data_IF_976719288537
#
_entry.id   IF_976719288537
#
_cell.length_a   1.000
_cell.length_b   1.000
_cell.length_c   1.000
_cell.angle_alpha   90.00
_cell.angle_beta   90.00
_cell.angle_gamma   90.00
#
_symmetry.space_group_name_H-M   'P 1'
#
loop_
_entity.id
_entity.type
_entity.pdbx_description
1 polymer ?
#
# COMPACT_ATOMS: atom_id res chain seq x y z
N UNK A 1 14.68 -8.65 18.00
CA UNK A 1 14.64 -6.90 17.69
C UNK A 1 14.48 -6.84 16.69
N UNK A 2 14.48 -7.51 15.29
CA UNK A 2 14.59 -6.44 14.13
C UNK A 2 13.10 -7.33 13.82
N UNK A 3 12.00 -7.40 14.51
CA UNK A 3 10.96 -8.48 14.08
C UNK A 3 9.86 -6.87 13.63
N UNK A 4 10.20 -5.96 14.18
CA UNK A 4 8.94 -4.62 14.93
C UNK A 4 9.47 -3.24 13.92
N UNK A 5 11.04 -3.51 13.23
CA UNK A 5 11.90 -2.36 12.62
C UNK A 5 10.94 -1.80 11.36
N UNK A 6 10.25 -2.33 10.94
CA UNK A 6 9.62 -2.27 9.89
C UNK A 6 8.36 -1.56 9.51
N UNK A 7 7.46 -2.69 10.82
CA UNK A 7 5.87 -2.09 11.59
C UNK A 7 6.37 -0.68 12.13
N UNK A 8 7.14 -0.10 13.55
CA UNK A 8 7.29 0.93 13.67
C UNK A 8 7.89 1.70 12.75
N UNK A 9 8.11 1.80 11.98
CA UNK A 9 8.45 3.40 11.07
C UNK A 9 7.49 3.29 9.90
N UNK A 10 7.06 2.07 9.73
CA UNK A 10 5.83 2.45 8.94
C UNK A 10 4.70 3.63 9.89
N UNK A 11 4.12 3.00 11.06
CA UNK A 11 3.11 3.78 11.95
C UNK A 11 3.80 5.16 12.16
N UNK A 12 4.94 5.06 12.63
CA UNK A 12 5.74 6.37 12.82
C UNK A 12 5.81 7.42 11.45
N UNK A 13 6.32 6.67 10.43
CA UNK A 13 5.91 7.80 9.28
C UNK A 13 3.98 8.52 9.01
N UNK A 14 3.55 7.36 8.53
CA UNK A 14 2.22 7.46 8.46
C UNK A 14 1.28 8.67 9.99
N UNK A 15 1.80 8.40 11.04
CA UNK A 15 0.93 8.98 12.21
C UNK A 15 1.70 10.97 12.04
N UNK A 16 3.21 10.90 11.78
CA UNK A 16 3.47 12.19 11.24
C UNK A 16 3.05 12.85 10.10
N UNK A 17 1.89 12.27 9.13
CA UNK A 17 1.43 12.67 7.54
C UNK A 17 -0.07 12.72 7.90
N UNK A 18 -0.63 12.50 8.80
CA UNK A 18 -1.91 12.58 9.46
C UNK A 18 -2.08 13.38 10.90
N UNK A 19 -3.71 14.24 10.31
CA UNK A 19 -4.27 15.04 11.27
C UNK A 19 -4.66 13.61 12.63
N UNK A 20 -5.24 12.76 12.58
CA UNK A 20 -5.71 11.76 13.32
C UNK A 20 -4.34 10.71 13.38
N UNK A 21 -3.67 10.61 14.31
CA UNK A 21 -2.55 9.46 14.83
C UNK A 21 -3.05 8.32 15.44
N UNK A 22 -3.86 8.76 16.10
CA UNK A 22 -4.95 7.36 16.69
C UNK A 22 -5.61 6.47 15.95
N UNK A 23 -5.64 7.24 14.77
CA UNK A 23 -6.92 6.32 14.21
C UNK A 23 -5.69 5.29 12.74
N UNK A 24 -4.87 5.21 13.63
CA UNK A 24 -3.40 4.75 12.29
C UNK A 24 -3.47 3.28 13.15
N UNK A 25 -3.77 2.00 12.32
CA UNK A 25 -3.29 0.82 12.64
C UNK A 25 -2.59 0.17 11.63
N UNK A 26 -1.08 -0.37 12.12
CA UNK A 26 -0.57 -1.29 11.26
C UNK A 26 -0.25 -2.97 11.61
N UNK A 27 -0.90 -3.34 10.92
CA UNK A 27 -1.13 -4.85 11.18
C UNK A 27 0.29 -5.57 10.41
N UNK A 28 1.04 -6.99 11.03
CA UNK A 28 1.83 -7.66 10.25
C UNK A 28 1.51 -9.09 9.95
N UNK A 29 1.73 -9.38 9.12
CA UNK A 29 1.44 -11.17 8.54
C UNK A 29 3.01 -11.02 8.46
N UNK A 30 3.50 -12.60 8.94
CA UNK A 30 4.72 -13.26 8.06
C UNK A 30 4.60 -14.46 7.37
N UNK A 31 5.14 -14.43 5.65
CA UNK A 31 4.63 -15.64 5.46
C UNK A 31 5.89 -16.23 4.95
N UNK A 32 5.87 -17.42 4.07
CA UNK A 32 7.12 -17.80 3.49
C UNK A 32 7.68 -17.42 2.64
N UNK A 33 7.17 -16.41 2.21
CA UNK A 33 7.29 -15.52 0.50
C UNK A 33 8.00 -13.71 1.43
N UNK A 34 7.78 -13.59 2.17
CA UNK A 34 8.16 -12.15 2.97
C UNK A 34 6.98 -11.97 4.09
N UNK A 35 7.00 -10.26 4.15
CA UNK A 35 6.06 -9.71 5.47
C UNK A 35 4.92 -8.64 4.29
N UNK A 36 4.22 -8.95 5.32
CA UNK A 36 3.11 -8.10 4.40
C UNK A 36 2.83 -7.16 5.53
N UNK A 37 2.70 -5.50 5.45
CA UNK A 37 2.19 -4.78 6.19
C UNK A 37 0.92 -4.46 6.06
N UNK A 38 -0.25 -4.34 6.46
CA UNK A 38 -1.71 -3.79 6.33
C UNK A 38 -1.66 -2.81 7.31
N UNK A 39 -1.86 -1.37 6.71
CA UNK A 39 -1.81 -0.25 7.04
C UNK A 39 -3.67 0.22 6.94
N UNK A 40 -4.04 0.41 7.98
CA UNK A 40 -5.49 0.94 8.38
C UNK A 40 -5.31 2.25 8.73
N UNK A 41 -6.21 3.09 8.27
CA UNK A 41 -6.51 4.08 7.94
C UNK A 41 -7.71 4.88 8.11
N UNK A 42 -8.30 5.87 8.42
CA UNK A 42 -9.34 6.99 8.72
C UNK A 42 -9.93 7.35 7.46
N UNK A 43 -10.76 7.31 6.90
CA UNK A 43 -11.16 7.25 5.08
C UNK A 43 -10.26 9.14 4.91
N UNK A 44 -10.96 9.88 6.12
CA UNK A 44 -10.39 11.45 5.98
C UNK A 44 -9.27 11.38 5.67
N UNK A 45 -8.38 10.77 6.93
CA UNK A 45 -6.57 10.82 6.28
C UNK A 45 -5.99 9.95 5.01
N UNK A 46 -7.09 9.11 4.17
CA UNK A 46 -6.44 7.98 3.00
C UNK A 46 -5.83 9.32 2.09
N UNK A 47 -6.91 10.56 1.71
CA UNK A 47 -6.10 11.12 1.12
C UNK A 47 -4.42 12.06 1.23
N UNK A 48 -3.82 12.06 2.44
CA UNK A 48 -2.86 12.73 3.14
C UNK A 48 -1.83 11.45 2.65
N UNK A 49 -2.33 10.10 2.97
CA UNK A 49 -1.45 9.03 3.00
C UNK A 49 -1.34 8.21 1.22
N UNK A 50 -1.67 8.44 0.52
CA UNK A 50 -2.09 7.99 -1.01
C UNK A 50 -1.24 9.07 -1.54
N UNK A 51 -1.50 10.32 -0.89
CA UNK A 51 -0.84 11.83 -1.75
C UNK A 51 -1.40 11.99 -3.22
N UNK A 52 -1.16 13.23 -3.45
CA UNK A 52 -1.65 13.11 -4.76
C UNK A 52 -0.78 11.90 -5.79
N UNK A 53 -1.15 11.90 -6.76
CA UNK A 53 -1.88 10.85 -7.48
C UNK A 53 -0.98 9.37 -7.15
N UNK A 54 -1.04 8.98 -5.60
CA UNK A 54 -0.55 8.19 -5.37
C UNK A 54 1.20 8.14 -5.27
N UNK A 55 1.57 9.16 -4.79
CA UNK A 55 2.80 9.65 -4.75
C UNK A 55 3.47 8.92 -3.50
N UNK A 56 2.46 9.82 -2.31
CA UNK A 56 3.56 9.56 -1.18
C UNK A 56 3.26 7.69 -0.32
N UNK A 57 2.25 6.96 -1.13
CA UNK A 57 2.15 5.88 -1.03
C UNK A 57 3.23 4.85 -2.09
N UNK A 58 3.63 5.64 -2.85
CA UNK A 58 4.72 5.07 -3.52
C UNK A 58 6.23 5.21 -3.03
N UNK A 59 6.35 6.09 -2.45
CA UNK A 59 7.69 6.65 -1.97
C UNK A 59 7.43 5.76 -0.35
N UNK A 60 6.36 5.22 0.16
CA UNK A 60 6.16 4.91 1.58
C UNK A 60 6.98 3.20 1.07
N UNK A 61 6.29 2.40 0.05
CA UNK A 61 6.50 1.04 -0.82
C UNK A 61 8.09 1.54 -1.00
N UNK A 62 8.90 2.08 -1.63
CA UNK A 62 10.07 2.00 -2.11
C UNK A 62 11.08 1.92 -0.60
N UNK A 63 10.83 3.30 0.66
CA UNK A 63 11.40 2.84 1.93
C UNK A 63 10.99 1.57 2.26
N UNK A 64 9.95 1.24 2.63
CA UNK A 64 9.77 0.21 3.16
C UNK A 64 10.86 -1.46 2.74
N UNK A 65 10.77 -1.09 0.99
CA UNK A 65 11.92 -2.47 0.70
C UNK A 65 12.90 -2.17 0.86
N UNK A 66 13.83 -0.81 1.14
CA UNK A 66 15.16 -0.64 1.17
C UNK A 66 15.31 -0.82 2.88
N UNK A 67 14.25 -0.62 3.55
CA UNK A 67 14.28 -1.63 5.29
C UNK A 67 14.21 -2.85 5.12
N UNK A 68 13.03 -3.60 4.54
CA UNK A 68 12.78 -4.90 4.55
C UNK A 68 14.66 -5.45 4.17
N UNK A 69 15.04 -4.70 2.73
CA UNK A 69 16.36 -5.32 2.33
C UNK A 69 17.71 -5.81 3.13
N UNK A 70 17.51 -4.94 4.15
CA UNK A 70 18.30 -4.65 5.31
C UNK A 70 18.16 -6.44 6.27
N UNK A 71 16.83 -6.98 5.86
CA UNK A 71 16.93 -8.03 7.08
C UNK A 71 16.24 -9.20 5.78
N UNK A 72 16.79 -9.55 4.78
CA UNK A 72 16.54 -10.16 3.54
C UNK A 72 14.80 -10.24 3.84
N UNK A 73 14.10 -9.58 3.81
CA UNK A 73 12.49 -9.74 3.68
C UNK A 73 11.71 -9.19 3.07
N UNK A 74 10.94 -9.61 2.13
CA UNK A 74 10.16 -8.87 0.83
C UNK A 74 8.95 -9.02 1.74
N UNK A 75 8.93 -6.64 1.94
CA UNK A 75 8.23 -6.30 2.74
C UNK A 75 7.01 -6.09 1.70
N UNK A 76 5.43 -5.66 2.03
CA UNK A 76 5.01 -5.34 0.68
C UNK A 76 3.79 -4.94 1.54
N UNK A 77 3.51 -3.44 1.41
CA UNK A 77 2.71 -2.37 1.87
C UNK A 77 1.17 -2.70 1.41
N UNK A 78 0.13 -3.27 2.04
CA UNK A 78 -0.96 -2.56 1.44
C UNK A 78 -2.11 -2.26 2.29
N UNK A 79 -2.91 -0.79 1.91
CA UNK A 79 -3.47 0.29 2.46
C UNK A 79 -5.36 -0.49 2.23
N UNK A 80 -5.53 -0.29 3.63
CA UNK A 80 -7.22 -0.49 3.37
C UNK A 80 -7.89 0.39 3.68
N UNK A 81 -8.65 -0.03 2.46
CA UNK A 81 -9.61 1.23 2.29
C UNK A 81 -11.22 0.67 3.37
N UNK A 82 -11.30 1.59 3.96
CA UNK A 82 -12.84 1.14 4.57
C UNK A 82 -13.92 1.17 3.55
N UNK A 83 -14.86 0.32 3.56
CA UNK A 83 -16.20 0.62 2.57
C UNK A 83 -16.17 1.65 2.19
N UNK A 84 -16.33 2.22 1.24
CA UNK A 84 -16.59 3.82 0.52
C UNK A 84 -15.51 4.12 0.02
N UNK A 85 -14.37 3.97 -0.67
CA UNK A 85 -12.89 4.25 -1.35
C UNK A 85 -13.10 3.82 -2.55
N UNK A 86 -12.89 5.39 -3.32
CA UNK A 86 -12.78 5.30 -4.42
C UNK A 86 -12.01 4.23 -5.11
N UNK A 87 -12.55 2.75 -5.66
CA UNK A 87 -11.89 1.81 -6.82
C UNK A 87 -11.70 2.69 -7.84
N UNK A 88 -10.06 2.35 -7.86
CA UNK A 88 -9.54 2.68 -9.32
C UNK A 88 -9.65 1.52 -9.34
N UNK A 89 -10.38 1.29 -10.93
CA UNK A 89 -10.29 -0.06 -11.58
C UNK A 89 -9.01 -0.14 -12.35
N UNK A 90 -8.17 -0.55 -11.47
CA UNK A 90 -6.94 -1.29 -11.98
C UNK A 90 -7.87 -2.63 -12.80
N UNK A 91 -7.41 -2.54 -14.57
CA UNK A 91 -7.21 -3.89 -15.02
C UNK A 91 -8.99 -4.48 -15.29
N UNK A 92 -9.84 -3.23 -15.87
CA UNK A 92 -10.78 -3.69 -17.03
C UNK A 92 -9.61 -4.21 -18.45
N UNK A 93 -8.91 -4.88 -18.57
CA UNK A 93 -8.46 -4.86 -19.87
C UNK A 93 -10.00 -5.24 -20.73
N UNK A 94 -9.92 -4.37 -21.63
CA UNK A 94 -10.64 -5.06 -23.05
C UNK A 94 -9.62 -4.99 -24.13
N UNK A 95 -9.85 -6.85 -24.04
CA UNK A 95 -9.18 -7.40 -25.04
C UNK A 95 -9.43 -6.62 -26.63
N UNK A 96 -8.54 -5.96 -27.28
CA UNK A 96 -8.63 -5.65 -28.48
C UNK A 96 -8.78 -6.55 -29.59
N UNK A 97 -8.63 -7.67 -28.99
CA UNK A 97 -8.32 -8.80 -30.24
C UNK A 97 -9.74 -8.79 -31.42
N UNK A 98 -10.74 -8.29 -30.86
CA UNK A 98 -11.91 -8.90 -32.34
C UNK A 98 -12.38 -7.93 -33.12
N UNK A 99 -11.82 -7.60 -33.52
CA UNK A 99 -11.25 -6.27 -35.34
C UNK A 99 -10.91 -7.14 -36.22
N UNK A 100 -10.74 -8.09 -35.98
CA UNK A 100 -9.75 -9.06 -37.37
C UNK A 100 -10.65 -9.66 -38.42
N UNK A 101 -12.10 -9.76 -38.34
CA UNK A 101 -12.75 -10.64 -39.21
C UNK A 101 -13.85 -9.50 -39.46
N UNK A 102 -13.71 -8.76 -40.28
CA UNK A 102 -14.29 -8.25 -41.63
C UNK A 102 -13.52 -8.43 -42.79
N UNK A 103 -13.89 -9.69 -43.37
CA UNK A 103 -13.10 -9.92 -44.42
C UNK A 103 -14.72 -9.10 -45.54
N UNK A 104 -13.55 -8.81 -47.25
CA UNK A 104 -14.20 -8.60 -48.02
C UNK A 104 -15.56 -9.17 -48.35
#
# INVERSE_FOLDING_TARGET
MSELADQNFLEYVVKALVDNPNDVKVDRKVDEMGVLLTLHVNPENMGQVIGRSGNTAKALRTLLRVVGMKHNARVTLKIEEPEGGRRTPAAEKKDIDDLGDLKL
#
